data_IF_700618064140
#
_entry.id   IF_700618064140
#
_cell.length_a   1.000
_cell.length_b   1.000
_cell.length_c   1.000
_cell.angle_alpha   90.00
_cell.angle_beta   90.00
_cell.angle_gamma   90.00
#
_symmetry.space_group_name_H-M   'P 1'
#
loop_
_entity.id
_entity.type
_entity.pdbx_description
1 polymer ?
#
# COMPACT_ATOMS: atom_id res chain seq x y z
N UNK A 1 18.22 2.99 60.62
CA UNK A 1 18.40 3.63 59.38
C UNK A 1 18.10 2.61 57.90
N UNK A 2 18.06 1.54 57.99
CA UNK A 2 18.10 0.92 57.21
C UNK A 2 16.33 0.73 56.52
N UNK A 3 15.39 0.96 57.44
CA UNK A 3 13.92 1.03 57.61
C UNK A 3 13.90 2.57 56.83
N UNK A 4 14.28 3.54 56.68
CA UNK A 4 13.54 4.62 55.96
C UNK A 4 14.55 4.20 54.62
N UNK A 5 15.80 4.01 54.29
CA UNK A 5 16.22 3.71 53.15
C UNK A 5 15.37 2.95 52.08
N UNK A 6 14.40 1.72 52.74
CA UNK A 6 13.84 1.03 51.91
C UNK A 6 12.45 1.00 51.34
N UNK A 7 11.93 2.49 52.14
CA UNK A 7 10.59 2.85 52.08
C UNK A 7 10.87 4.32 50.75
N UNK A 8 11.91 4.95 50.47
CA UNK A 8 12.84 5.93 49.86
C UNK A 8 12.88 5.15 48.50
N UNK A 9 13.36 4.10 48.86
CA UNK A 9 13.72 3.41 47.24
C UNK A 9 12.35 2.96 46.74
N UNK A 10 11.35 2.37 47.51
CA UNK A 10 10.08 1.88 47.10
C UNK A 10 9.34 2.93 46.88
N UNK A 11 9.53 4.03 47.12
CA UNK A 11 8.32 5.39 46.47
C UNK A 11 9.25 6.25 45.12
N UNK A 12 10.91 5.98 45.62
CA UNK A 12 11.19 6.40 44.30
C UNK A 12 10.98 5.65 43.06
N UNK A 13 11.04 4.12 43.23
CA UNK A 13 10.51 3.16 42.09
C UNK A 13 8.98 3.40 41.94
N UNK A 14 8.19 3.13 42.80
CA UNK A 14 7.09 3.89 42.12
C UNK A 14 6.56 5.30 41.53
N UNK A 15 7.31 6.53 41.94
CA UNK A 15 7.10 7.67 41.21
C UNK A 15 7.98 7.48 39.82
N UNK A 16 9.11 6.87 39.51
CA UNK A 16 9.32 6.16 38.84
C UNK A 16 8.96 5.58 37.68
N UNK A 17 7.95 4.39 38.08
CA UNK A 17 7.07 4.05 37.37
C UNK A 17 5.93 4.63 36.94
N UNK A 18 5.15 5.82 37.62
CA UNK A 18 4.31 6.76 37.66
C UNK A 18 4.76 7.51 36.17
N UNK A 19 6.03 8.14 36.67
CA UNK A 19 6.41 9.14 35.86
C UNK A 19 6.49 8.79 33.91
N UNK A 20 7.05 6.99 33.92
CA UNK A 20 7.30 6.20 33.12
C UNK A 20 6.00 6.01 32.37
N UNK A 21 4.79 6.06 32.92
CA UNK A 21 3.73 5.85 32.32
C UNK A 21 3.16 7.06 31.95
N UNK A 22 3.65 8.15 32.79
CA UNK A 22 3.21 9.78 32.39
C UNK A 22 3.83 10.03 30.51
N UNK A 23 5.04 9.75 30.97
CA UNK A 23 5.85 9.45 29.66
C UNK A 23 5.34 8.53 27.97
N UNK A 24 4.84 7.66 28.75
CA UNK A 24 4.45 6.47 27.47
C UNK A 24 2.78 6.82 27.34
N UNK A 25 2.35 7.53 28.17
CA UNK A 25 0.79 7.98 27.29
C UNK A 25 0.84 9.24 26.79
N UNK A 26 1.82 10.67 26.85
CA UNK A 26 2.63 11.45 26.60
C UNK A 26 2.90 11.29 24.88
N UNK A 27 3.68 9.97 24.91
CA UNK A 27 3.94 9.60 23.62
C UNK A 27 2.63 9.28 22.81
N UNK A 28 1.77 8.52 23.56
CA UNK A 28 1.03 7.73 23.18
C UNK A 28 -0.18 9.09 22.04
N UNK A 29 -0.24 9.95 23.14
CA UNK A 29 -1.61 11.11 22.95
C UNK A 29 -1.00 12.13 21.47
N UNK A 30 0.41 11.87 20.97
CA UNK A 30 1.16 12.75 19.86
C UNK A 30 0.97 11.59 19.01
N UNK A 31 0.69 9.70 18.44
CA UNK A 31 -0.12 9.36 18.29
C UNK A 31 -1.89 9.21 17.91
N UNK A 32 -2.51 9.78 18.63
CA UNK A 32 -3.95 10.05 19.07
C UNK A 32 -4.09 10.90 18.44
N UNK A 33 -3.80 11.88 18.45
CA UNK A 33 -4.66 13.00 17.69
C UNK A 33 -4.77 13.33 15.83
N UNK A 34 -4.44 11.72 15.16
CA UNK A 34 -5.35 11.86 13.96
C UNK A 34 -6.44 10.82 13.74
N UNK A 35 -6.99 9.76 14.83
CA UNK A 35 -8.00 9.61 14.60
C UNK A 35 -9.22 9.61 15.46
N UNK A 36 -9.31 10.96 16.03
CA UNK A 36 -11.00 11.22 16.69
C UNK A 36 -11.49 11.78 15.93
N UNK A 37 -11.07 12.62 14.86
CA UNK A 37 -11.98 13.68 13.77
C UNK A 37 -13.18 13.18 12.77
N UNK A 38 -13.05 11.76 13.03
CA UNK A 38 -14.19 10.81 12.24
C UNK A 38 -15.65 10.07 12.75
N UNK A 39 -15.60 10.71 13.65
CA UNK A 39 -16.67 9.34 14.22
C UNK A 39 -17.61 10.24 14.69
N UNK A 40 -17.77 11.92 14.56
CA UNK A 40 -19.20 12.83 15.54
C UNK A 40 -19.70 13.76 14.04
N UNK A 41 -19.51 13.37 13.14
CA UNK A 41 -20.62 14.25 12.15
C UNK A 41 -21.83 13.32 11.66
N UNK A 42 -21.98 11.95 12.49
CA UNK A 42 -23.39 11.63 11.48
C UNK A 42 -24.35 11.48 12.53
N UNK A 43 -24.81 12.57 13.44
CA UNK A 43 -26.41 12.78 14.12
C UNK A 43 -26.14 13.97 14.08
N UNK A 44 -26.94 14.77 13.27
CA UNK A 44 -27.93 15.88 13.35
C UNK A 44 -28.79 16.05 12.65
N UNK A 45 -29.98 15.79 12.32
CA UNK A 45 -31.39 16.44 12.19
C UNK A 45 -31.34 16.53 9.84
N UNK A 46 -32.04 15.52 9.67
CA UNK A 46 -33.50 15.26 9.29
C UNK A 46 -34.69 15.92 10.10
N UNK A 47 -35.81 16.92 9.61
CA UNK A 47 -36.55 16.59 8.72
C UNK A 47 -37.43 17.63 7.86
N UNK A 48 -37.37 17.80 6.42
CA UNK A 48 -38.78 17.85 5.65
C UNK A 48 -39.45 19.08 5.57
N UNK A 49 -39.69 18.97 4.07
CA UNK A 49 -41.08 19.96 3.55
C UNK A 49 -40.90 20.03 2.19
N UNK A 50 -41.45 19.44 1.10
CA UNK A 50 -42.53 19.99 0.34
C UNK A 50 -42.03 21.10 -1.24
N UNK A 51 -42.23 20.62 -2.72
CA UNK A 51 -41.95 21.77 -3.60
C UNK A 51 -42.86 22.33 -3.56
N UNK A 52 -43.42 23.39 -5.29
CA UNK A 52 -42.76 22.68 -6.03
C UNK A 52 -42.16 24.26 -6.86
N UNK A 53 -41.57 23.99 -8.24
CA UNK A 53 -41.66 25.18 -9.56
C UNK A 53 -40.84 26.32 -9.28
N UNK A 54 -39.24 26.84 -10.15
CA UNK A 54 -39.71 27.55 -11.11
C UNK A 54 -38.19 27.87 -11.35
N UNK A 55 -38.09 27.85 -12.56
CA UNK A 55 -37.05 28.54 -13.58
C UNK A 55 -36.69 30.00 -13.79
N UNK A 56 -35.96 30.78 -12.85
CA UNK A 56 -35.73 31.94 -12.99
C UNK A 56 -34.87 33.02 -11.96
N UNK A 57 -33.59 32.03 -11.99
CA UNK A 57 -32.97 33.02 -11.01
C UNK A 57 -31.14 32.37 -11.26
N UNK A 58 -30.97 31.95 -12.41
CA UNK A 58 -29.62 31.78 -13.16
C UNK A 58 -28.67 33.01 -12.82
N UNK A 59 -29.04 34.09 -13.11
CA UNK A 59 -28.56 35.50 -13.19
C UNK A 59 -27.78 35.59 -11.95
N UNK A 60 -28.17 35.65 -10.82
CA UNK A 60 -27.57 36.20 -9.67
C UNK A 60 -26.30 35.48 -9.44
N UNK A 61 -25.70 34.05 -9.45
CA UNK A 61 -24.84 33.72 -9.09
C UNK A 61 -23.52 34.02 -9.50
N UNK A 62 -23.27 34.53 -10.83
CA UNK A 62 -22.56 34.82 -11.41
C UNK A 62 -22.02 36.22 -11.25
N UNK A 63 -22.55 36.87 -10.17
CA UNK A 63 -21.92 38.27 -9.96
C UNK A 63 -21.27 38.05 -8.78
N UNK A 64 -21.57 37.05 -7.46
CA UNK A 64 -20.92 36.55 -6.53
C UNK A 64 -19.71 35.95 -6.62
N UNK A 65 -19.46 35.79 -7.95
CA UNK A 65 -17.89 34.88 -8.10
C UNK A 65 -16.71 35.72 -8.73
N UNK A 66 -17.04 37.14 -8.33
CA UNK A 66 -16.03 38.21 -8.90
C UNK A 66 -15.41 39.08 -7.85
N UNK A 67 -16.24 38.83 -6.59
CA UNK A 67 -15.95 39.70 -5.12
C UNK A 67 -15.20 38.68 -4.52
N UNK A 68 -14.42 37.66 -4.34
CA UNK A 68 -13.57 37.12 -3.50
C UNK A 68 -12.40 36.14 -3.95
N UNK A 69 -11.80 36.71 -4.81
CA UNK A 69 -9.97 36.66 -5.54
C UNK A 69 -9.12 37.53 -4.01
N UNK A 70 -8.62 36.51 -3.09
CA UNK A 70 -7.64 37.04 -2.15
C UNK A 70 -8.06 35.78 -1.26
N UNK A 71 -6.34 34.98 -1.02
CA UNK A 71 -5.38 33.70 -0.50
C UNK A 71 -5.92 34.24 1.15
N UNK A 72 -6.35 33.24 2.09
CA UNK A 72 -5.36 32.48 2.39
C UNK A 72 -4.82 31.26 2.21
N UNK A 73 -3.67 30.53 2.40
CA UNK A 73 -2.75 29.27 1.89
C UNK A 73 -3.45 28.16 3.44
N UNK A 74 -4.28 27.32 2.01
CA UNK A 74 -4.75 26.09 2.83
C UNK A 74 -3.70 24.89 2.59
N UNK A 75 -3.09 24.58 3.65
CA UNK A 75 -1.99 23.41 3.57
C UNK A 75 -2.82 22.09 3.93
N UNK A 76 -2.53 21.11 3.22
CA UNK A 76 -3.14 19.98 3.62
C UNK A 76 -4.41 19.41 3.68
N UNK A 77 -4.73 18.59 2.39
CA UNK A 77 -4.66 17.75 1.49
C UNK A 77 -4.52 17.07 0.68
N UNK A 78 -3.40 16.82 0.98
CA UNK A 78 -2.45 16.25 0.04
C UNK A 78 -1.21 16.10 0.68
N UNK A 79 -0.73 15.26 1.71
CA UNK A 79 0.38 15.02 2.19
C UNK A 79 0.17 13.70 2.91
N UNK A 80 -0.09 12.14 2.19
CA UNK A 80 0.34 11.03 2.72
C UNK A 80 0.70 10.02 1.22
N UNK A 81 1.51 10.96 0.42
CA UNK A 81 2.00 10.20 -0.62
C UNK A 81 3.22 10.39 0.20
N UNK A 82 3.63 9.87 1.05
CA UNK A 82 5.00 9.91 1.49
C UNK A 82 5.16 8.21 1.21
N UNK A 83 6.47 8.40 -0.07
CA UNK A 83 7.40 7.34 -1.11
C UNK A 83 6.82 6.31 -0.93
N UNK A 84 5.77 5.68 -1.20
CA UNK A 84 5.45 4.21 -1.34
C UNK A 84 6.14 3.61 -2.04
N UNK A 85 7.02 2.29 -1.20
CA UNK A 85 8.05 1.54 -1.66
C UNK A 85 7.48 1.03 -3.30
N UNK A 86 8.26 0.83 -4.31
CA UNK A 86 7.82 0.75 -5.81
C UNK A 86 7.24 -0.70 -5.85
N UNK A 87 6.65 -1.11 -6.81
CA UNK A 87 5.48 -2.32 -6.89
C UNK A 87 4.70 -2.50 -5.27
N UNK A 88 4.54 -1.71 -4.70
CA UNK A 88 3.46 -2.12 -3.14
C UNK A 88 2.24 -1.42 -3.82
N UNK A 89 1.42 -1.83 -3.22
CA UNK A 89 -0.23 -1.29 -2.64
C UNK A 89 -1.07 -1.70 -1.45
N UNK A 90 -1.63 -0.52 -0.91
CA UNK A 90 -2.30 -0.96 0.14
C UNK A 90 -4.26 -0.90 -0.51
N UNK A 91 -4.73 -1.96 -0.43
CA UNK A 91 -6.17 -1.79 -0.95
C UNK A 91 -6.65 -0.83 -0.34
N UNK A 92 -7.53 0.07 -0.91
CA UNK A 92 -8.73 0.92 -0.51
C UNK A 92 -9.66 0.18 0.21
N UNK A 93 -10.09 -0.63 -0.28
CA UNK A 93 -11.14 -0.82 0.09
C UNK A 93 -10.81 -2.29 1.32
N UNK A 94 -10.19 -3.10 1.31
CA UNK A 94 -10.46 -4.08 2.49
C UNK A 94 -8.63 -3.77 3.55
N UNK A 95 -8.13 -2.77 3.17
CA UNK A 95 -7.06 -2.34 3.69
C UNK A 95 -5.51 -3.38 4.14
N UNK A 96 -5.99 -4.05 2.83
CA UNK A 96 -4.45 -5.13 3.29
C UNK A 96 -3.36 -4.27 2.75
N UNK A 97 -2.03 -5.19 2.88
CA UNK A 97 -1.03 -4.32 2.03
C UNK A 97 -0.53 -5.56 1.22
N UNK A 98 -0.48 -5.48 -0.28
CA UNK A 98 0.39 -6.27 -0.97
C UNK A 98 1.57 -5.91 -1.78
N UNK A 99 2.24 -6.78 -1.62
CA UNK A 99 3.92 -6.46 -2.46
C UNK A 99 4.11 -7.54 -2.91
N UNK A 100 4.37 -6.88 -4.62
CA UNK A 100 4.43 -7.72 -5.22
C UNK A 100 6.25 -7.98 -6.14
N UNK A 101 7.07 -7.44 -5.14
CA UNK A 101 8.14 -6.89 -5.32
C UNK A 101 9.11 -8.01 -5.69
N UNK A 102 8.45 -9.61 -4.72
CA UNK A 102 8.85 -10.93 -4.80
C UNK A 102 8.81 -11.38 -6.44
N UNK A 103 8.12 -10.41 -7.24
CA UNK A 103 7.70 -11.23 -8.74
C UNK A 103 8.20 -10.10 -10.01
N UNK A 104 9.36 -9.14 -9.00
CA UNK A 104 10.18 -8.19 -10.18
C UNK A 104 11.30 -8.00 -9.83
N UNK A 105 12.15 -7.63 -10.60
CA UNK A 105 14.07 -7.97 -10.21
C UNK A 105 14.07 -6.88 -8.93
N UNK A 106 12.93 -6.37 -8.26
CA UNK A 106 13.90 -5.36 -7.50
C UNK A 106 13.35 -6.49 -6.03
N UNK A 107 12.91 -7.38 -6.19
CA UNK A 107 12.91 -8.93 -4.99
C UNK A 107 14.21 -9.74 -5.43
N UNK A 108 14.64 -9.71 -6.95
CA UNK A 108 15.59 -10.54 -7.21
C UNK A 108 16.97 -9.94 -7.22
N UNK A 109 17.55 -9.28 -6.45
CA UNK A 109 18.80 -8.60 -6.08
C UNK A 109 18.96 -7.81 -7.70
N UNK A 110 17.96 -7.19 -8.47
CA UNK A 110 18.45 -6.26 -9.58
C UNK A 110 18.43 -7.30 -10.77
N UNK A 111 18.25 -8.35 -10.59
CA UNK A 111 18.35 -9.74 -11.82
C UNK A 111 17.14 -9.55 -12.33
N UNK A 112 16.79 -9.25 -13.74
CA UNK A 112 15.97 -9.42 -14.66
C UNK A 112 15.11 -10.80 -14.85
N UNK A 113 13.85 -10.64 -14.07
CA UNK A 113 13.13 -11.83 -13.52
C UNK A 113 11.80 -12.09 -15.65
N UNK A 114 12.18 -12.53 -16.33
CA UNK A 114 11.32 -12.69 -17.15
C UNK A 114 9.96 -13.79 -17.19
N UNK A 115 9.07 -13.37 -17.18
CA UNK A 115 7.64 -14.40 -17.13
C UNK A 115 7.01 -14.31 -18.62
N UNK A 116 7.26 -15.82 -19.05
CA UNK A 116 6.78 -16.25 -19.83
C UNK A 116 5.60 -16.95 -20.23
N UNK A 117 4.84 -16.39 -21.46
CA UNK A 117 3.63 -17.46 -22.15
C UNK A 117 2.94 -17.14 -22.97
N UNK A 118 2.69 -18.57 -23.18
CA UNK A 118 2.61 -18.75 -24.73
C UNK A 118 0.59 -18.35 -25.10
N UNK A 119 0.52 -17.34 -26.37
CA UNK A 119 -0.94 -17.01 -26.52
C UNK A 119 -1.19 -18.06 -27.45
N UNK A 120 -1.60 -19.19 -27.42
CA UNK A 120 -2.25 -19.86 -28.57
C UNK A 120 -2.78 -20.06 -29.40
N UNK A 121 -4.34 -19.11 -28.79
CA UNK A 121 -5.00 -18.21 -29.74
C UNK A 121 -4.02 -17.20 -30.67
N UNK A 122 -2.90 -16.16 -30.40
CA UNK A 122 -2.29 -15.55 -30.83
C UNK A 122 -1.49 -15.90 -31.79
N UNK A 123 -0.98 -16.92 -31.94
CA UNK A 123 0.30 -17.74 -32.11
C UNK A 123 1.63 -16.96 -31.77
N UNK A 124 1.79 -16.71 -30.84
CA UNK A 124 2.80 -16.11 -30.61
C UNK A 124 3.34 -16.03 -28.81
N UNK A 125 4.59 -16.30 -28.80
CA UNK A 125 4.77 -16.03 -26.75
C UNK A 125 5.73 -14.74 -26.92
N UNK A 126 5.02 -14.41 -25.32
CA UNK A 126 4.99 -13.29 -24.74
C UNK A 126 5.92 -13.70 -23.64
N UNK A 127 6.65 -12.42 -23.24
CA UNK A 127 7.65 -11.98 -22.13
C UNK A 127 7.29 -11.15 -21.45
N UNK A 128 7.22 -11.08 -20.42
CA UNK A 128 6.77 -9.44 -19.51
C UNK A 128 7.73 -9.93 -18.17
N UNK A 129 7.52 -8.36 -17.80
CA UNK A 129 8.12 -8.25 -16.47
C UNK A 129 7.20 -7.72 -15.67
N UNK A 130 7.11 -7.87 -14.20
CA UNK A 130 6.77 -7.66 -13.34
C UNK A 130 7.30 -6.34 -12.82
N UNK A 131 6.59 -4.68 -12.83
CA UNK A 131 7.49 -3.51 -12.29
C UNK A 131 8.69 -3.02 -12.36
N UNK A 132 9.30 -4.10 -13.77
CA UNK A 132 10.91 -4.04 -14.20
C UNK A 132 10.99 -4.56 -15.56
N UNK A 133 11.84 -4.19 -15.97
CA UNK A 133 12.23 -4.94 -17.52
C UNK A 133 12.44 -6.21 -17.35
N UNK A 134 11.82 -7.14 -18.54
CA UNK A 134 12.18 -8.81 -18.44
C UNK A 134 13.57 -8.78 -19.09
N UNK A 135 14.35 -7.73 -19.16
CA UNK A 135 15.35 -8.39 -20.49
C UNK A 135 16.77 -8.36 -19.12
N UNK A 136 17.43 -9.10 -19.56
CA UNK A 136 18.80 -9.16 -18.59
C UNK A 136 19.98 -8.77 -19.43
N UNK A 137 19.81 -7.81 -20.57
CA UNK A 137 20.80 -7.57 -20.63
C UNK A 137 20.34 -6.62 -21.70
N UNK A 138 20.47 -4.73 -21.92
CA UNK A 138 20.52 -3.98 -22.97
C UNK A 138 20.32 -4.33 -24.43
N UNK A 139 19.36 -4.11 -24.98
CA UNK A 139 18.66 -4.48 -26.36
C UNK A 139 18.65 -3.15 -27.08
N UNK A 140 20.09 -2.47 -27.40
CA UNK A 140 20.87 -1.42 -27.92
C UNK A 140 21.33 -1.76 -29.33
N UNK A 141 20.86 -2.81 -30.34
CA UNK A 141 21.29 -3.11 -31.47
C UNK A 141 20.68 -2.39 -32.42
N UNK A 142 21.29 -1.96 -33.60
CA UNK A 142 20.56 -1.36 -34.61
C UNK A 142 19.21 -1.62 -35.00
N UNK A 143 17.61 -1.15 -34.88
CA UNK A 143 16.78 -1.87 -35.29
C UNK A 143 16.68 -3.49 -34.24
N UNK A 144 16.97 -3.68 -33.66
CA UNK A 144 16.49 -5.11 -32.92
C UNK A 144 15.32 -4.87 -31.90
N UNK A 145 14.96 -3.41 -31.33
CA UNK A 145 14.13 -3.22 -30.96
C UNK A 145 12.83 -2.61 -32.08
N UNK A 146 11.34 -3.13 -32.35
CA UNK A 146 10.74 -2.23 -33.17
C UNK A 146 9.89 -0.67 -32.90
N UNK A 147 10.28 0.45 -33.79
CA UNK A 147 9.90 1.69 -33.24
C UNK A 147 11.34 2.40 -32.25
N UNK A 148 12.31 2.21 -32.26
CA UNK A 148 13.14 2.43 -31.94
C UNK A 148 13.15 2.98 -30.31
N UNK A 149 12.33 2.26 -29.79
CA UNK A 149 11.54 2.11 -28.24
C UNK A 149 12.83 1.81 -27.35
N UNK A 150 12.77 2.30 -26.14
CA UNK A 150 14.20 2.26 -25.13
C UNK A 150 13.81 0.89 -24.69
N UNK A 151 14.85 0.13 -24.66
CA UNK A 151 14.79 -1.30 -24.14
C UNK A 151 14.83 -1.71 -23.18
N UNK A 152 15.62 -0.31 -22.79
CA UNK A 152 15.74 -0.43 -20.56
C UNK A 152 14.27 -0.60 -20.03
N UNK A 153 13.47 0.50 -20.65
CA UNK A 153 11.73 0.57 -20.06
C UNK A 153 10.92 -0.44 -20.71
N UNK A 154 11.02 -1.80 -21.52
CA UNK A 154 10.16 -2.47 -21.80
C UNK A 154 9.53 -3.10 -20.65
N UNK A 155 8.35 -3.33 -20.76
CA UNK A 155 7.62 -3.80 -19.80
C UNK A 155 7.27 -4.97 -19.99
N UNK A 156 7.43 -5.54 -21.28
CA UNK A 156 6.79 -6.95 -22.17
C UNK A 156 7.05 -7.13 -23.47
N UNK A 157 6.98 -7.70 -24.25
CA UNK A 157 7.54 -8.07 -25.58
C UNK A 157 7.44 -9.21 -26.06
N UNK A 158 6.71 -9.49 -27.46
CA UNK A 158 6.80 -10.43 -28.35
C UNK A 158 8.15 -10.55 -29.33
N UNK A 159 8.59 -11.49 -29.77
CA UNK A 159 9.20 -11.65 -31.10
C UNK A 159 8.48 -11.98 -32.19
N UNK A 160 8.78 -10.62 -33.43
CA UNK A 160 8.04 -11.31 -34.67
C UNK A 160 8.78 -11.84 -35.35
N UNK A 161 8.23 -12.80 -35.56
CA UNK A 161 8.58 -13.76 -36.36
C UNK A 161 8.90 -13.52 -38.32
N UNK A 162 8.37 -12.72 -38.92
CA UNK A 162 8.73 -12.20 -40.21
C UNK A 162 9.58 -11.25 -39.95
N UNK A 163 9.75 -9.84 -39.20
CA UNK A 163 10.66 -8.76 -39.38
C UNK A 163 11.95 -9.22 -38.32
N UNK A 164 11.94 -10.43 -37.43
CA UNK A 164 12.66 -11.05 -36.78
C UNK A 164 13.14 -9.55 -35.79
N UNK A 165 12.15 -8.69 -35.16
CA UNK A 165 12.32 -7.72 -34.25
C UNK A 165 11.52 -7.95 -32.90
N UNK A 166 11.91 -7.51 -31.82
CA UNK A 166 11.67 -7.11 -30.66
C UNK A 166 10.45 -6.06 -31.16
N UNK A 167 9.10 -6.74 -30.44
CA UNK A 167 8.00 -6.08 -30.26
C UNK A 167 7.33 -5.48 -28.87
N UNK A 168 7.20 -4.09 -28.79
CA UNK A 168 7.01 -3.59 -27.39
C UNK A 168 5.42 -3.53 -26.81
N UNK A 169 5.31 -3.83 -25.91
CA UNK A 169 4.07 -4.20 -25.74
C UNK A 169 3.33 -2.99 -24.04
N UNK A 170 4.62 -2.13 -23.93
CA UNK A 170 4.87 -1.51 -23.42
C UNK A 170 5.76 -1.13 -22.37
N UNK A 171 5.82 0.29 -21.55
CA UNK A 171 6.66 0.04 -20.92
C UNK A 171 6.55 -0.23 -19.10
N UNK A 172 7.23 -0.80 -18.38
CA UNK A 172 6.98 -1.07 -17.20
C UNK A 172 6.36 0.12 -16.38
N UNK A 173 5.36 -0.35 -15.66
CA UNK A 173 5.02 0.64 -14.63
C UNK A 173 5.32 -0.02 -12.88
N UNK A 174 5.50 0.67 -11.87
CA UNK A 174 6.03 0.61 -10.82
C UNK A 174 4.88 0.40 -9.88
N UNK A 175 3.63 1.58 -10.20
CA UNK A 175 2.62 1.59 -9.73
C UNK A 175 1.67 0.68 -10.06
N UNK A 176 1.01 -0.53 -9.33
CA UNK A 176 -0.35 -1.42 -9.35
C UNK A 176 -1.12 -0.62 -8.83
N UNK A 177 -2.61 -0.69 -9.16
CA UNK A 177 -3.98 0.02 -9.20
C UNK A 177 -4.94 -0.95 -8.69
N UNK A 178 -5.61 -0.68 -7.63
CA UNK A 178 -6.90 -1.64 -7.44
C UNK A 178 -7.89 -1.07 -8.14
N UNK A 179 -8.44 -1.89 -9.40
CA UNK A 179 -10.01 -1.46 -10.00
C UNK A 179 -10.65 -2.38 -9.70
N UNK A 180 -11.86 -1.85 -9.08
CA UNK A 180 -13.03 -3.14 -8.02
C UNK A 180 -12.16 -3.53 -7.11
N UNK A 181 -12.45 -5.12 -7.54
CA UNK A 181 -11.94 -6.30 -6.53
C UNK A 181 -10.33 -7.04 -6.99
N UNK A 182 -9.92 -6.36 -7.98
CA UNK A 182 -8.87 -6.96 -9.06
C UNK A 182 -7.92 -5.72 -8.74
N UNK A 183 -6.61 -6.19 -8.73
CA UNK A 183 -5.43 -5.50 -8.71
C UNK A 183 -4.89 -5.95 -9.98
N UNK A 184 -4.28 -4.21 -10.56
CA UNK A 184 -4.03 -4.63 -11.78
C UNK A 184 -2.57 -3.60 -12.27
N UNK A 185 -2.13 -3.85 -12.98
CA UNK A 185 -0.79 -3.10 -13.34
C UNK A 185 -0.70 -2.53 -15.02
N UNK A 186 -0.71 -1.89 -15.39
CA UNK A 186 -0.87 -1.11 -16.56
C UNK A 186 0.66 -0.69 -17.22
N UNK A 187 0.50 -0.87 -18.33
CA UNK A 187 1.77 -0.50 -18.94
C UNK A 187 1.65 0.07 -20.48
N UNK A 188 2.25 1.50 -20.87
CA UNK A 188 1.71 1.97 -22.18
C UNK A 188 3.21 2.66 -23.05
N UNK A 189 3.05 3.11 -23.88
CA UNK A 189 4.14 3.20 -24.96
C UNK A 189 4.62 2.55 -25.04
N UNK A 190 4.21 1.76 -26.07
CA UNK A 190 4.84 0.47 -27.00
C UNK A 190 5.30 0.92 -27.83
N UNK A 191 5.25 -0.28 -28.72
CA UNK A 191 5.71 -0.40 -30.43
C UNK A 191 4.18 0.10 -30.89
N UNK A 192 4.42 0.83 -32.05
CA UNK A 192 3.15 1.44 -32.80
C UNK A 192 2.14 0.44 -33.35
N UNK A 193 0.97 0.19 -33.34
CA UNK A 193 -0.11 -0.83 -33.45
C UNK A 193 -0.47 -0.58 -35.01
N UNK A 194 -0.13 -1.66 -35.59
CA UNK A 194 -0.48 -2.27 -37.43
C UNK A 194 -1.90 -1.24 -37.63
N UNK A 195 -1.96 -0.21 -38.58
CA UNK A 195 -3.00 0.32 -38.93
C UNK A 195 -3.90 0.77 -37.92
N UNK A 196 -3.84 1.16 -36.60
CA UNK A 196 -4.43 1.74 -35.96
C UNK A 196 -4.19 3.04 -35.49
N UNK A 197 -4.95 4.02 -35.93
CA UNK A 197 -4.96 5.31 -35.69
C UNK A 197 -5.47 6.04 -35.13
N UNK A 198 -5.53 6.76 -33.89
CA UNK A 198 -6.60 7.42 -32.83
C UNK A 198 -7.50 8.44 -34.09
N UNK A 199 -8.42 8.76 -33.90
CA UNK A 199 -9.07 9.36 -34.73
C UNK A 199 -9.56 10.43 -34.25
N UNK A 200 -9.21 11.06 -33.06
CA UNK A 200 -9.19 12.51 -32.09
C UNK A 200 -7.79 13.16 -32.86
N UNK A 201 -6.71 12.57 -32.67
CA UNK A 201 -5.56 13.15 -32.93
C UNK A 201 -4.60 12.62 -34.52
N UNK A 202 -5.18 11.94 -35.04
CA UNK A 202 -4.84 11.31 -36.27
C UNK A 202 -2.83 10.35 -36.27
N UNK A 203 -2.71 10.43 -35.13
CA UNK A 203 -1.31 9.64 -34.73
C UNK A 203 -1.45 8.03 -34.37
N UNK A 204 -0.76 7.52 -34.82
CA UNK A 204 -0.73 6.02 -34.45
C UNK A 204 -0.95 5.59 -33.54
N UNK A 205 -1.52 4.62 -32.78
CA UNK A 205 -1.65 4.15 -31.59
C UNK A 205 -0.46 3.22 -31.26
N UNK A 206 0.14 3.66 -29.45
CA UNK A 206 0.69 2.55 -29.33
C UNK A 206 0.35 1.65 -28.38
N UNK A 207 1.09 0.35 -28.88
CA UNK A 207 0.35 -0.67 -27.85
C UNK A 207 0.95 -0.56 -26.42
N UNK A 208 -0.38 -1.61 -25.91
CA UNK A 208 -0.37 -1.07 -23.96
C UNK A 208 -1.04 -2.83 -23.97
N UNK A 209 -0.64 -2.65 -22.29
CA UNK A 209 -0.98 -4.11 -21.82
C UNK A 209 -1.45 -4.04 -20.45
N UNK A 210 -2.25 -4.81 -19.69
CA UNK A 210 -3.30 -4.33 -18.79
C UNK A 210 -2.72 -6.09 -18.27
N UNK A 211 -2.14 -5.79 -16.81
CA UNK A 211 -1.74 -7.33 -16.37
C UNK A 211 -2.44 -7.39 -15.04
N UNK A 212 -3.27 -8.23 -14.90
CA UNK A 212 -4.65 -8.60 -13.40
C UNK A 212 -3.72 -9.32 -12.83
N UNK A 213 -3.83 -9.36 -11.39
CA UNK A 213 -3.27 -10.43 -10.28
C UNK A 213 -4.11 -10.83 -9.98
N UNK A 214 -4.11 -12.41 -9.70
CA UNK A 214 -5.21 -13.36 -9.13
C UNK A 214 -4.17 -13.70 -7.93
N UNK A 215 -4.95 -13.29 -6.23
CA UNK A 215 -4.24 -14.06 -5.31
C UNK A 215 -4.61 -15.49 -4.92
N UNK A 216 -4.13 -16.28 -5.15
CA UNK A 216 -3.48 -17.56 -5.21
C UNK A 216 -2.56 -18.08 -3.86
N UNK A 217 -3.31 -18.57 -2.69
CA UNK A 217 -2.72 -18.98 -1.09
C UNK A 217 -2.12 -20.31 -1.37
N UNK A 218 -2.98 -20.90 -1.66
CA UNK A 218 -2.68 -22.42 -1.96
C UNK A 218 -2.18 -23.04 -3.15
N UNK A 219 -0.94 -21.92 -3.60
CA UNK A 219 0.24 -22.23 -4.73
C UNK A 219 1.03 -22.74 -4.00
N UNK A 220 1.57 -24.07 -4.50
CA UNK A 220 2.70 -24.61 -3.85
C UNK A 220 4.10 -24.65 -5.26
N UNK A 221 3.65 -24.18 -6.75
CA UNK A 221 4.18 -23.58 -6.93
C UNK A 221 4.23 -22.05 -7.52
N UNK A 222 5.73 -21.82 -8.24
CA UNK A 222 5.99 -20.19 -8.71
C UNK A 222 4.80 -19.84 -9.54
N UNK A 223 4.75 -18.40 -9.45
CA UNK A 223 3.51 -17.86 -9.91
C UNK A 223 3.77 -17.63 -11.62
N UNK A 224 2.54 -17.53 -12.29
CA UNK A 224 2.54 -18.34 -13.28
C UNK A 224 1.62 -16.63 -14.15
N UNK A 225 2.03 -16.65 -15.11
CA UNK A 225 1.34 -15.53 -16.01
C UNK A 225 0.65 -16.60 -17.22
N UNK A 226 -0.24 -16.03 -18.03
CA UNK A 226 -0.95 -16.64 -18.74
C UNK A 226 -1.38 -15.30 -19.36
N UNK A 227 -1.64 -15.39 -20.74
CA UNK A 227 -2.46 -14.43 -21.85
C UNK A 227 -4.04 -15.00 -21.80
N UNK A 228 -4.56 -13.71 -21.48
CA UNK A 228 -6.21 -13.42 -21.47
C UNK A 228 -6.46 -13.08 -22.99
N UNK A 229 -5.87 -12.43 -23.83
CA UNK A 229 -6.81 -12.11 -24.89
C UNK A 229 -5.91 -11.08 -25.66
N UNK A 230 -6.06 -9.72 -26.26
CA UNK A 230 -5.84 -9.10 -26.91
C UNK A 230 -7.26 -8.29 -27.54
N UNK A 231 -7.22 -6.78 -27.76
CA UNK A 231 -8.24 -6.23 -28.68
C UNK A 231 -7.20 -5.57 -29.89
N UNK A 232 -7.65 -5.65 -31.16
CA UNK A 232 -7.23 -4.53 -32.26
C UNK A 232 -5.89 -5.34 -32.24
N UNK A 233 -5.07 -6.23 -31.74
CA UNK A 233 -3.54 -6.22 -31.85
C UNK A 233 -2.89 -5.22 -31.00
N UNK A 234 -3.80 -4.52 -29.91
CA UNK A 234 -3.17 -3.34 -29.60
C UNK A 234 -3.12 -3.43 -28.44
N UNK A 235 -4.21 -3.92 -27.52
CA UNK A 235 -4.52 -3.92 -26.38
C UNK A 235 -4.45 -5.26 -25.77
N UNK A 236 -3.45 -5.23 -25.09
CA UNK A 236 -2.79 -6.73 -24.32
C UNK A 236 -3.18 -7.34 -23.06
N UNK A 237 -3.61 -8.58 -22.60
CA UNK A 237 -4.37 -8.57 -21.41
C UNK A 237 -3.76 -9.67 -20.82
N UNK A 238 -3.20 -9.90 -19.88
CA UNK A 238 -2.47 -11.17 -19.22
C UNK A 238 -3.23 -11.46 -17.24
N UNK A 239 -3.19 -12.46 -17.22
CA UNK A 239 -3.56 -12.93 -15.94
C UNK A 239 -2.02 -13.18 -15.44
N UNK A 240 -1.98 -12.95 -13.88
CA UNK A 240 -0.39 -13.57 -13.25
C UNK A 240 -1.47 -13.95 -12.05
N UNK A 241 -1.12 -15.41 -11.59
CA UNK A 241 -1.51 -16.01 -10.82
C UNK A 241 -0.40 -15.93 -9.38
N UNK A 242 -0.63 -15.81 -8.34
CA UNK A 242 0.53 -15.76 -7.17
C UNK A 242 0.18 -15.53 -5.50
N UNK A 243 1.22 -16.12 -4.62
CA UNK A 243 0.51 -15.47 -3.47
C UNK A 243 1.23 -14.36 -2.93
N UNK A 244 1.94 -13.61 -3.63
CA UNK A 244 2.37 -12.73 -3.45
C UNK A 244 1.49 -11.31 -4.17
N UNK A 245 0.34 -11.97 -4.73
CA UNK A 245 -0.98 -10.59 -5.07
C UNK A 245 -1.97 -11.02 -3.85
N UNK A 246 -1.88 -11.88 -2.64
CA UNK A 246 -2.54 -11.58 -1.90
C UNK A 246 -2.35 -10.66 -0.86
N UNK A 247 -3.42 -9.95 -0.26
CA UNK A 247 -2.81 -9.17 0.81
C UNK A 247 -3.31 -9.97 1.94
N UNK A 248 -1.61 -9.25 2.15
CA UNK A 248 -1.23 -9.35 4.17
C UNK A 248 -1.60 -8.33 5.01
N UNK A 249 -2.05 -8.64 6.16
CA UNK A 249 -2.49 -7.99 7.30
C UNK A 249 -1.73 -6.92 7.09
N UNK A 250 -2.13 -5.99 7.77
CA UNK A 250 -2.07 -4.55 7.53
C UNK A 250 -0.97 -4.62 9.25
N UNK A 251 -0.01 -4.25 9.32
CA UNK A 251 1.45 -3.85 10.64
C UNK A 251 0.84 -4.15 11.46
N UNK A 252 -0.02 -4.93 12.16
CA UNK A 252 -0.83 -4.92 13.27
C UNK A 252 0.10 -3.85 14.60
N UNK A 253 -0.01 -2.90 14.82
CA UNK A 253 0.20 -2.17 16.21
C UNK A 253 0.83 -3.17 17.64
N UNK A 254 1.64 -3.75 17.43
CA UNK A 254 1.98 -4.94 18.52
C UNK A 254 2.03 -3.87 19.58
N UNK A 255 2.09 -2.61 19.96
CA UNK A 255 1.73 -1.79 21.62
C UNK A 255 0.55 -2.93 22.16
N UNK A 256 -0.47 -3.43 21.46
CA UNK A 256 -1.43 -4.60 22.26
C UNK A 256 -0.31 -5.24 23.49
N UNK A 257 0.68 -6.49 22.53
CA UNK A 257 1.52 -7.23 23.70
C UNK A 257 2.08 -6.50 24.32
N UNK A 258 2.84 -5.03 23.97
CA UNK A 258 3.54 -4.06 25.13
C UNK A 258 2.93 -3.96 26.50
N UNK A 259 1.59 -3.35 25.78
CA UNK A 259 0.42 -2.99 27.41
C UNK A 259 0.60 -4.71 27.99
N UNK A 260 0.45 -5.84 27.80
CA UNK A 260 -0.11 -6.91 28.36
C UNK A 260 1.28 -6.82 28.86
N UNK A 261 2.25 -7.16 28.63
CA UNK A 261 3.40 -7.49 29.44
C UNK A 261 4.14 -6.15 30.31
N UNK A 262 3.54 -5.27 30.53
CA UNK A 262 3.52 -4.01 31.22
C UNK A 262 2.87 -4.03 32.54
N UNK A 263 1.52 -4.71 32.18
CA UNK A 263 0.50 -5.39 33.32
C UNK A 263 0.96 -5.93 33.93
N UNK A 264 1.43 -7.03 33.20
CA UNK A 264 1.64 -8.53 34.45
C UNK A 264 2.71 -7.98 35.29
N UNK A 265 4.05 -7.37 34.54
CA UNK A 265 5.16 -6.78 35.59
C UNK A 265 4.35 -6.05 36.07
N UNK A 266 3.93 -4.99 36.05
CA UNK A 266 3.06 -4.30 37.57
C UNK A 266 2.49 -5.06 38.33
N UNK A 267 1.78 -5.76 38.10
CA UNK A 267 0.78 -7.47 38.86
C UNK A 267 1.87 -7.87 39.84
N UNK A 268 2.76 -8.07 39.24
CA UNK A 268 4.16 -9.27 39.93
C UNK A 268 4.67 -8.68 41.28
N UNK A 269 4.89 -6.95 40.52
CA UNK A 269 5.42 -6.07 41.35
C UNK A 269 4.66 -5.74 42.78
N UNK A 270 3.26 -5.86 42.78
CA UNK A 270 2.65 -5.64 43.26
C UNK A 270 2.24 -6.48 44.66
N UNK A 271 2.36 -7.92 44.15
CA UNK A 271 2.32 -9.19 45.19
C UNK A 271 3.44 -9.29 45.82
N UNK A 272 4.42 -8.51 44.81
CA UNK A 272 5.97 -9.24 45.55
C UNK A 272 6.14 -8.28 46.88
N UNK A 273 5.46 -6.86 46.69
CA UNK A 273 5.64 -5.83 47.62
C UNK A 273 4.85 -5.64 48.97
N UNK A 274 3.40 -6.61 48.31
CA UNK A 274 2.55 -6.31 49.43
C UNK A 274 2.79 -7.82 50.60
N UNK A 275 3.26 -9.23 49.14
CA UNK A 275 3.64 -10.18 50.36
C UNK A 275 4.85 -9.61 51.35
N UNK A 276 5.59 -9.19 51.25
CA UNK A 276 6.84 -9.30 51.86
C UNK A 276 6.43 -7.95 52.99
N UNK A 277 5.52 -7.01 52.46
CA UNK A 277 5.22 -6.22 53.92
C UNK A 277 4.14 -6.54 54.96
N UNK A 278 3.64 -7.99 53.96
CA UNK A 278 2.77 -9.06 55.54
C UNK A 278 3.21 -10.06 56.14
N UNK A 279 4.34 -10.15 55.67
CA UNK A 279 5.12 -11.75 56.16
C UNK A 279 5.71 -10.56 57.03
N UNK A 280 6.38 -9.10 56.82
CA UNK A 280 7.20 -9.11 58.01
C UNK A 280 6.49 -7.79 58.99
N UNK A 281 5.10 -7.62 59.06
CA UNK A 281 4.36 -7.22 59.48
C UNK A 281 3.74 -8.45 60.71
N UNK A 282 3.73 -9.71 60.12
CA UNK A 282 3.26 -10.54 61.00
C UNK A 282 4.15 -11.06 62.25
N UNK A 283 5.23 -11.49 61.40
CA UNK A 283 6.85 -11.65 61.89
C UNK A 283 7.20 -10.55 63.24
N UNK A 284 6.89 -9.14 63.14
CA UNK A 284 7.14 -8.04 64.20
C UNK A 284 6.24 -8.50 65.69
N UNK A 285 5.07 -8.90 64.75
CA UNK A 285 3.98 -9.46 65.66
C UNK A 285 4.44 -10.44 66.83
N UNK A 286 5.22 -11.77 66.34
CA UNK A 286 5.34 -12.44 66.92
C UNK A 286 6.78 -12.40 67.62
N UNK A 287 7.80 -11.25 67.93
CA UNK A 287 8.68 -11.47 68.07
C UNK A 287 8.75 -10.42 69.78
N UNK A 288 6.96 -9.87 69.67
CA UNK A 288 6.94 -8.76 70.74
C UNK A 288 5.52 -9.87 71.66
N UNK A 289 5.78 -11.12 71.75
CA UNK A 289 4.85 -11.99 72.63
C UNK A 289 5.80 -13.24 72.94
N UNK A 290 7.07 -12.95 72.73
CA UNK A 290 8.19 -13.88 73.57
C UNK A 290 8.89 -13.07 74.32
#
# INVERSE_FOLDING_TARGET
>A
MLRVQLRLVAVAVMVAIIVVIYYLDSIADKSNLQSQHHFLDALTHFPHLTGPSDTNNQQYMLERAKKLGKEPEGTEAAAQDEARDPCTIVNPHSHGFIDLRGLSALGNEGRALPWTTKGYDYGRNFTLGICSTPFKKSHNGPREMQDDVNSTLVGGYYMDTKSGRYVSLGEFSTTPVVRGRKLTLKYSNGSYCENLVDRSTGLPVRRSTMITFTCDRDMLAKASISYVGSFDDCNYMFEVRSHHACPTAAKANNLAAVWIFLLIFVAAVLVYFSGDFFYRNIRAQKMQKL
#
